data_IF_605459690483
#
_entry.id   IF_605459690483
#
_cell.length_a   1.000
_cell.length_b   1.000
_cell.length_c   1.000
_cell.angle_alpha   90.00
_cell.angle_beta   90.00
_cell.angle_gamma   90.00
#
_symmetry.space_group_name_H-M   'P 1'
#
loop_
_entity.id
_entity.type
_entity.pdbx_description
1 polymer ?
#
# COMPACT_ATOMS: atom_id res chain seq x y z
N UNK A 1 -8.39 -2.23 6.24
CA UNK A 1 -9.72 -2.09 5.55
C UNK A 1 -9.11 -2.54 4.18
N UNK A 2 -9.73 -3.01 3.12
CA UNK A 2 -9.26 -3.59 1.88
C UNK A 2 -9.34 -1.98 0.82
N UNK A 3 -7.86 -1.54 -0.12
CA UNK A 3 -8.91 -0.83 -0.60
C UNK A 3 -9.42 -1.38 -1.96
N UNK A 4 -10.15 0.11 -2.44
CA UNK A 4 -10.74 -0.34 -3.96
C UNK A 4 -10.34 -0.46 -5.23
N UNK A 5 -10.64 -0.84 -5.88
CA UNK A 5 -10.15 -1.20 -7.32
C UNK A 5 -9.22 -0.07 -7.93
N UNK A 6 -10.24 0.85 -7.59
CA UNK A 6 -10.31 2.35 -8.40
C UNK A 6 -9.36 3.08 -8.17
N UNK A 7 -9.00 3.16 -6.95
CA UNK A 7 -7.88 3.39 -6.26
C UNK A 7 -6.77 2.75 -6.35
N UNK A 8 -6.05 1.80 -6.44
CA UNK A 8 -5.29 1.20 -6.76
C UNK A 8 -4.82 1.12 -8.08
N UNK A 9 -5.86 1.20 -9.59
CA UNK A 9 -5.64 1.48 -10.94
C UNK A 9 -5.13 2.47 -10.76
N UNK A 10 -5.84 3.63 -10.42
CA UNK A 10 -5.22 5.25 -10.37
C UNK A 10 -3.56 5.59 -9.59
N UNK A 11 -3.23 4.75 -8.90
CA UNK A 11 -1.87 4.86 -8.04
C UNK A 11 -0.89 5.22 -9.21
N UNK A 12 0.10 5.74 -9.28
CA UNK A 12 1.32 6.09 -10.36
C UNK A 12 2.70 5.91 -9.44
N UNK A 13 3.84 6.03 -9.86
CA UNK A 13 5.15 6.11 -9.05
C UNK A 13 4.97 7.60 -8.20
N UNK A 14 5.61 7.65 -7.72
CA UNK A 14 5.10 8.96 -6.95
C UNK A 14 4.34 9.70 -6.05
N UNK A 15 3.31 8.92 -6.03
CA UNK A 15 1.87 9.47 -5.10
C UNK A 15 2.20 8.88 -3.72
N UNK A 16 1.92 9.85 -3.06
CA UNK A 16 1.75 9.51 -1.66
C UNK A 16 0.41 8.48 -0.55
N UNK A 17 1.10 7.60 -0.04
CA UNK A 17 -0.22 6.68 0.27
C UNK A 17 -0.29 6.57 1.50
N UNK A 18 -1.18 5.98 2.36
CA UNK A 18 -1.32 5.49 3.37
C UNK A 18 -0.86 4.24 3.94
N UNK A 19 -0.19 3.46 4.44
CA UNK A 19 -0.32 1.92 4.78
C UNK A 19 -0.63 1.83 5.77
N UNK A 20 -2.05 0.73 5.81
CA UNK A 20 -2.95 0.70 7.36
C UNK A 20 -2.39 -0.89 8.04
N UNK A 21 -1.75 -0.54 8.76
CA UNK A 21 -1.03 -1.78 9.59
C UNK A 21 -2.04 -2.14 10.55
N UNK A 22 -3.35 -2.63 10.21
CA UNK A 22 -4.30 -2.60 11.08
C UNK A 22 -5.34 -2.22 11.70
N UNK A 23 -5.80 -1.83 12.68
CA UNK A 23 -7.00 -1.17 13.51
C UNK A 23 -6.47 0.10 13.98
N UNK A 24 -4.82 0.31 14.36
CA UNK A 24 -4.90 1.82 14.81
C UNK A 24 -4.04 2.37 14.64
N UNK A 25 -2.71 1.78 13.47
CA UNK A 25 -1.49 2.61 13.07
C UNK A 25 -1.20 2.95 11.43
N UNK A 26 -1.14 3.66 10.99
CA UNK A 26 -1.03 4.20 9.71
C UNK A 26 0.61 4.72 9.48
N UNK A 27 1.15 4.57 8.45
CA UNK A 27 2.23 4.97 7.85
C UNK A 27 2.37 5.75 6.96
N UNK A 28 2.96 6.63 6.76
CA UNK A 28 2.87 7.99 5.32
C UNK A 28 3.52 6.96 4.30
N UNK A 29 3.94 6.79 3.34
CA UNK A 29 4.37 6.34 2.05
C UNK A 29 4.68 6.80 1.03
N UNK A 30 5.44 6.42 -0.32
CA UNK A 30 5.28 7.15 -1.19
C UNK A 30 5.46 6.04 -2.07
N UNK A 31 4.72 5.90 -2.93
CA UNK A 31 5.05 4.66 -4.20
C UNK A 31 6.39 5.05 -5.39
N UNK A 32 6.88 3.91 -5.36
CA UNK A 32 8.80 4.04 -5.46
C UNK A 32 8.45 2.94 -6.84
N UNK A 33 7.42 2.15 -7.27
CA UNK A 33 7.51 1.10 -8.24
C UNK A 33 6.04 0.75 -8.35
N UNK A 34 5.08 0.29 -9.64
CA UNK A 34 3.95 0.16 -10.14
C UNK A 34 4.29 -1.02 -11.11
N UNK A 35 3.74 -1.94 -10.83
CA UNK A 35 3.66 -2.52 -12.21
C UNK A 35 2.24 -3.62 -12.20
N UNK A 36 1.76 -4.44 -13.04
CA UNK A 36 0.24 -5.19 -13.24
C UNK A 36 -0.18 -6.10 -12.00
N UNK A 37 1.15 -6.43 -11.22
CA UNK A 37 1.25 -7.38 -9.83
C UNK A 37 1.39 -7.26 -8.37
N UNK A 38 2.80 -5.89 -9.00
CA UNK A 38 3.11 -5.57 -7.72
C UNK A 38 3.07 -4.00 -7.18
N UNK A 39 2.89 -3.64 -6.16
CA UNK A 39 2.95 -2.35 -6.26
C UNK A 39 4.58 -2.11 -4.46
N UNK A 40 5.26 -0.74 -4.93
CA UNK A 40 6.30 -0.69 -3.28
C UNK A 40 6.10 -0.32 -3.10
N UNK A 41 6.00 0.77 -1.79
CA UNK A 41 5.66 1.72 -1.50
C UNK A 41 6.88 2.04 -0.05
N UNK A 42 7.58 3.31 -0.30
CA UNK A 42 8.64 3.38 0.52
C UNK A 42 8.22 4.30 2.13
N UNK A 43 8.38 3.94 2.95
CA UNK A 43 8.23 4.93 4.45
C UNK A 43 9.11 4.80 5.03
N UNK A 44 9.44 5.91 5.43
CA UNK A 44 11.07 6.30 6.03
C UNK A 44 12.49 5.61 5.10
N UNK A 45 12.86 4.50 6.04
CA UNK A 45 14.02 3.77 5.31
C UNK A 45 13.95 2.72 4.98
N UNK A 46 12.43 2.07 4.95
CA UNK A 46 12.27 1.19 4.60
C UNK A 46 10.71 0.95 3.54
N UNK A 47 10.79 -0.24 2.66
CA UNK A 47 10.06 -0.62 1.64
C UNK A 47 9.53 -1.90 1.96
N UNK A 48 8.13 -1.41 1.00
CA UNK A 48 7.06 -2.96 1.54
C UNK A 48 6.51 -3.21 -0.08
N UNK A 49 6.16 -4.47 0.22
CA UNK A 49 5.81 -5.32 -1.22
C UNK A 49 4.12 -5.38 -1.21
N UNK A 50 3.28 -4.80 -2.41
CA UNK A 50 2.09 -4.88 -2.11
C UNK A 50 1.46 -5.49 -3.30
N UNK A 51 0.23 -6.64 -3.16
CA UNK A 51 0.04 -7.17 -4.60
C UNK A 51 -0.88 -5.92 -5.25
N UNK A 52 -0.51 -5.84 -6.64
CA UNK A 52 -1.92 -4.42 -7.08
C UNK A 52 -2.73 -4.94 -7.14
N UNK A 53 -3.60 -6.05 -7.28
CA UNK A 53 -4.62 -6.72 -7.32
C UNK A 53 -5.54 -6.59 -6.42
N UNK A 54 -5.37 -6.65 -4.87
CA UNK A 54 -5.97 -6.49 -3.93
C UNK A 54 -5.28 -5.48 -2.51
N UNK A 55 -3.95 -4.63 -3.17
CA UNK A 55 -3.50 -3.57 -2.30
C UNK A 55 -2.67 -4.22 -1.14
N UNK A 56 -3.03 -5.30 -0.89
CA UNK A 56 -2.69 -6.18 0.60
C UNK A 56 -1.16 -6.20 0.60
N UNK A 57 -0.54 -6.32 1.83
CA UNK A 57 1.03 -7.16 1.89
C UNK A 57 1.30 -8.04 1.10
N UNK A 58 2.33 -8.34 0.17
CA UNK A 58 2.80 -9.89 -0.04
C UNK A 58 3.37 -10.42 0.79
N UNK A 59 3.37 -11.77 0.96
CA UNK A 59 3.74 -12.31 1.69
C UNK A 59 3.91 -12.42 3.14
N UNK A 60 2.63 -11.70 3.56
CA UNK A 60 2.50 -11.40 5.02
C UNK A 60 1.54 -12.46 5.45
N UNK A 61 2.16 -13.11 6.55
CA UNK A 61 0.88 -14.03 7.54
C UNK A 61 -0.46 -12.65 7.68
N UNK A 62 -1.57 -13.54 7.56
CA UNK A 62 -3.13 -12.96 8.04
C UNK A 62 -2.77 -11.72 9.19
N UNK A 63 -2.12 -12.01 10.13
CA UNK A 63 -2.09 -11.01 11.40
C UNK A 63 -1.36 -9.79 10.83
N UNK A 64 -0.23 -9.71 9.76
CA UNK A 64 0.59 -8.77 9.81
C UNK A 64 -0.19 -8.24 8.52
N UNK A 65 -1.01 -8.52 7.94
CA UNK A 65 -1.41 -8.27 6.98
C UNK A 65 -1.72 -6.46 6.44
N UNK A 66 -0.89 -5.91 5.61
CA UNK A 66 -1.37 -3.77 5.78
C UNK A 66 -1.78 -3.87 4.35
N UNK A 67 -2.46 -2.87 4.44
CA UNK A 67 -3.35 -2.22 3.11
C UNK A 67 -3.00 -0.91 2.96
N UNK A 68 -2.69 -0.62 1.53
CA UNK A 68 -2.63 0.69 1.08
C UNK A 68 -4.26 1.49 1.17
N UNK A 69 -4.01 2.56 1.60
CA UNK A 69 -5.05 3.52 1.47
C UNK A 69 -4.79 5.11 0.97
N UNK A 70 -6.04 5.36 0.54
CA UNK A 70 -5.21 7.13 -0.16
C UNK A 70 -5.01 7.85 1.82
N UNK A 71 -4.25 9.16 1.44
CA UNK A 71 -4.11 10.00 1.96
C UNK A 71 -6.03 10.95 1.81
N UNK A 72 -6.15 10.79 3.33
CA UNK A 72 -7.27 11.53 3.33
C UNK A 72 -6.46 13.08 3.44
N UNK A 73 -7.12 14.18 2.66
CA UNK A 73 -6.06 15.40 2.78
C UNK A 73 -7.71 16.07 4.08
#
# INVERSE_FOLDING_TARGET
MKPSAEFLEALQVGDRVLIHHGQRMTSRARITFKSERTIIAKFGKETRRFNAHDGGTMYAPSSSKCWLGPVEE
#
